data_IF_788334933662
#
_entry.id   IF_788334933662
#
_cell.length_a   1.000
_cell.length_b   1.000
_cell.length_c   1.000
_cell.angle_alpha   90.00
_cell.angle_beta   90.00
_cell.angle_gamma   90.00
#
_symmetry.space_group_name_H-M   'P 1'
#
loop_
_entity.id
_entity.type
_entity.pdbx_description
1 polymer ?
#
# COMPACT_ATOMS: atom_id res chain seq x y z
N UNK A 1 3.61 8.84 17.56
CA UNK A 1 4.22 8.88 16.64
C UNK A 1 3.51 8.17 15.27
N UNK A 2 3.49 9.04 14.10
CA UNK A 2 2.40 7.99 13.09
C UNK A 2 4.05 7.64 12.16
N UNK A 3 3.60 6.36 11.91
CA UNK A 3 4.95 5.04 11.04
C UNK A 3 3.75 4.59 9.53
N UNK A 4 4.55 4.62 8.51
CA UNK A 4 4.33 4.48 7.43
C UNK A 4 5.11 3.53 6.52
N UNK A 5 4.32 1.90 6.08
CA UNK A 5 4.91 1.19 5.07
C UNK A 5 4.35 0.30 4.37
N UNK A 6 4.98 -0.01 3.35
CA UNK A 6 4.22 -0.33 2.27
C UNK A 6 4.27 -2.18 1.53
N UNK A 7 3.88 -2.67 1.11
CA UNK A 7 3.92 -4.04 0.29
C UNK A 7 4.71 -5.20 1.40
N UNK A 8 4.31 -5.63 2.40
CA UNK A 8 4.70 -6.85 3.76
C UNK A 8 4.63 -7.81 2.99
N UNK A 9 3.88 -8.29 1.87
CA UNK A 9 3.78 -9.61 1.03
C UNK A 9 3.71 -10.74 2.60
N UNK A 10 3.20 -10.66 2.79
CA UNK A 10 3.18 -11.51 3.69
C UNK A 10 4.21 -11.87 4.58
N UNK A 11 5.26 -11.10 4.98
CA UNK A 11 6.65 -11.24 5.66
C UNK A 11 6.58 -11.17 6.86
N UNK A 12 5.50 -11.77 8.05
CA UNK A 12 5.17 -11.02 9.42
C UNK A 12 6.56 -11.27 10.06
N UNK A 13 7.08 -12.22 9.83
CA UNK A 13 8.98 -12.30 10.82
C UNK A 13 9.50 -10.65 10.31
N UNK A 14 9.67 -9.82 9.16
CA UNK A 14 10.25 -8.60 8.60
C UNK A 14 9.46 -7.82 9.35
N UNK A 15 8.02 -7.67 9.30
CA UNK A 15 7.54 -6.72 9.93
C UNK A 15 7.64 -6.76 11.69
N UNK A 16 7.20 -7.69 12.08
CA UNK A 16 7.32 -8.16 13.36
C UNK A 16 9.06 -7.27 14.43
N UNK A 17 10.22 -7.28 13.34
CA UNK A 17 11.35 -6.88 13.10
C UNK A 17 11.59 -5.35 13.18
N UNK A 18 10.78 -4.77 12.29
CA UNK A 18 10.68 -3.21 12.26
C UNK A 18 9.83 -2.92 13.16
N UNK A 19 8.66 -3.64 13.86
CA UNK A 19 8.03 -3.24 15.09
C UNK A 19 9.35 -3.03 16.14
N UNK A 20 10.36 -3.93 15.86
CA UNK A 20 11.02 -3.85 17.28
C UNK A 20 11.59 -2.66 17.03
N UNK A 21 12.33 -2.34 16.13
CA UNK A 21 13.49 -2.27 15.58
C UNK A 21 12.79 0.01 15.59
N UNK A 22 11.51 0.12 15.25
CA UNK A 22 11.34 1.10 15.41
C UNK A 22 10.59 1.53 17.05
N UNK A 23 10.33 0.84 18.00
CA UNK A 23 10.13 0.76 19.23
C UNK A 23 8.27 0.89 19.39
N UNK A 24 7.72 -0.03 18.44
CA UNK A 24 6.78 0.56 17.92
C UNK A 24 5.68 0.39 19.18
N UNK A 25 4.53 0.84 19.81
CA UNK A 25 3.56 0.81 20.95
C UNK A 25 2.41 1.14 21.18
N UNK A 26 1.66 1.22 21.86
CA UNK A 26 0.11 1.29 21.48
C UNK A 26 -0.33 2.84 21.43
N UNK A 27 0.73 3.51 22.21
CA UNK A 27 0.78 4.84 21.62
C UNK A 27 0.73 5.69 20.34
N UNK A 28 1.23 4.86 19.21
CA UNK A 28 2.07 5.23 17.58
C UNK A 28 0.84 4.71 16.97
N UNK A 29 0.55 5.26 15.83
CA UNK A 29 -0.23 4.97 15.09
C UNK A 29 0.90 4.60 13.64
N UNK A 30 0.58 3.33 13.20
CA UNK A 30 0.47 3.12 11.66
C UNK A 30 -0.21 3.34 10.33
N UNK A 31 -0.01 3.02 9.41
CA UNK A 31 -0.60 3.19 8.12
C UNK A 31 0.57 1.98 7.05
N UNK A 32 -0.43 1.58 6.39
CA UNK A 32 0.42 0.32 5.70
C UNK A 32 -0.40 0.16 4.39
N UNK A 33 0.29 0.87 3.59
CA UNK A 33 -0.17 1.30 1.58
C UNK A 33 -0.17 0.31 1.54
N UNK A 34 -0.76 -0.62 1.80
CA UNK A 34 -1.30 -2.11 0.41
C UNK A 34 -0.45 -2.67 0.33
N UNK A 35 -0.52 -4.16 -0.11
CA UNK A 35 -0.05 -5.16 -0.47
C UNK A 35 0.36 -5.96 0.49
N UNK A 36 -0.13 -5.75 1.65
CA UNK A 36 -0.03 -6.97 2.88
C UNK A 36 -0.01 -8.49 2.37
N UNK A 37 -0.47 -8.93 1.39
CA UNK A 37 -0.93 -10.08 1.20
C UNK A 37 -0.02 -10.43 0.34
N UNK A 38 0.03 -12.21 -0.49
CA UNK A 38 0.95 -12.49 -1.49
C UNK A 38 1.94 -12.44 -1.73
N UNK A 39 2.40 -13.61 -2.21
CA UNK A 39 3.85 -13.77 -2.71
C UNK A 39 5.27 -14.29 -0.98
N UNK A 40 4.37 -14.00 0.10
CA UNK A 40 4.50 -14.26 1.60
C UNK A 40 4.45 -15.71 1.87
N UNK A 41 4.57 -16.01 2.78
CA UNK A 41 4.31 -17.48 3.56
C UNK A 41 3.04 -17.42 4.91
N UNK A 42 2.97 -16.01 5.30
CA UNK A 42 2.30 -15.77 6.22
C UNK A 42 0.67 -14.68 6.25
N UNK A 43 -0.02 -14.98 5.07
CA UNK A 43 -0.65 -13.70 4.70
C UNK A 43 -1.62 -13.49 5.53
N UNK A 44 -2.75 -14.40 6.15
CA UNK A 44 -3.60 -14.34 7.03
C UNK A 44 -3.40 -14.22 8.10
N UNK A 45 -2.08 -14.81 8.89
CA UNK A 45 -1.17 -14.10 9.81
C UNK A 45 -1.08 -12.82 10.36
N UNK A 46 -0.36 -12.41 9.05
CA UNK A 46 -0.31 -10.53 9.05
C UNK A 46 -1.49 -9.75 9.02
N UNK A 47 -2.82 -10.13 8.31
CA UNK A 47 -4.05 -9.34 8.50
C UNK A 47 -4.49 -9.58 9.71
N UNK A 48 -4.61 -11.00 10.44
CA UNK A 48 -5.07 -10.89 11.82
C UNK A 48 -4.21 -9.88 12.90
N UNK A 49 -2.59 -9.82 12.21
CA UNK A 49 -2.30 -9.25 13.52
C UNK A 49 -2.28 -7.35 13.08
N UNK A 50 -2.58 -6.86 12.13
CA UNK A 50 -2.87 -5.71 11.94
C UNK A 50 -3.99 -5.37 12.55
N UNK A 51 -5.22 -6.56 12.31
CA UNK A 51 -6.89 -6.07 12.98
C UNK A 51 -6.57 -5.76 13.87
N UNK A 52 -5.75 -6.91 15.15
CA UNK A 52 -5.90 -7.13 16.37
C UNK A 52 -4.89 -5.74 17.02
N UNK A 53 -4.08 -4.87 16.05
CA UNK A 53 -3.01 -4.06 16.56
C UNK A 53 -4.27 -3.01 17.36
N UNK A 54 -5.43 -2.64 16.55
CA UNK A 54 -6.21 -1.70 16.73
C UNK A 54 -5.52 0.21 16.72
N UNK A 55 -4.55 0.08 16.43
CA UNK A 55 -3.15 1.21 15.56
C UNK A 55 -2.63 1.11 14.74
N UNK A 56 -2.95 0.33 14.30
CA UNK A 56 -2.19 -0.18 12.68
C UNK A 56 -3.70 -0.34 11.22
N UNK A 57 -3.31 0.68 10.72
CA UNK A 57 -4.67 1.04 9.46
C UNK A 57 -3.94 0.26 8.13
N UNK A 58 -4.93 -0.67 7.11
CA UNK A 58 -4.13 -1.02 6.10
C UNK A 58 -5.11 -0.35 5.03
N UNK A 59 -4.91 0.62 4.21
CA UNK A 59 -5.04 0.78 2.59
C UNK A 59 -5.33 -0.34 1.99
N UNK A 60 -6.25 -0.40 1.12
CA UNK A 60 -6.24 -1.76 -0.53
C UNK A 60 -5.10 -1.32 -0.88
N UNK A 61 -4.57 -2.29 -1.34
CA UNK A 61 -3.81 -2.90 -2.50
C UNK A 61 -4.31 -3.66 -3.17
N UNK A 62 -3.58 -3.71 -4.72
CA UNK A 62 -4.27 -4.85 -5.56
C UNK A 62 -4.01 -6.16 -5.28
N UNK A 63 -3.23 -6.45 -4.68
CA UNK A 63 -3.11 -7.53 -3.82
C UNK A 63 -4.66 -7.57 -3.02
N UNK A 64 -4.72 -7.18 -2.17
CA UNK A 64 -6.11 -6.75 -0.90
C UNK A 64 -7.47 -6.95 -2.12
N UNK A 65 -7.72 -5.96 -3.21
CA UNK A 65 -8.14 -6.28 -4.44
C UNK A 65 -8.63 -7.85 -4.84
N UNK A 66 -7.60 -8.40 -5.29
CA UNK A 66 -7.49 -9.76 -6.20
C UNK A 66 -7.82 -11.00 -5.10
N UNK A 67 -7.60 -10.73 -3.56
CA UNK A 67 -8.05 -11.72 -3.20
C UNK A 67 -9.21 -11.36 -2.26
N UNK A 68 -10.05 -9.88 -2.70
CA UNK A 68 -11.08 -9.66 -1.94
C UNK A 68 -12.70 -10.78 -3.70
N UNK A 69 -11.98 -10.45 -4.68
CA UNK A 69 -12.92 -10.57 -5.56
C UNK A 69 -12.45 -11.66 -6.58
N UNK A 70 -11.89 -13.06 -5.91
CA UNK A 70 -11.45 -14.43 -5.79
C UNK A 70 -12.86 -15.00 -4.46
N UNK A 71 -12.55 -14.16 -3.38
CA UNK A 71 -13.46 -14.55 -2.10
C UNK A 71 -14.94 -14.05 -2.70
N UNK A 72 -15.63 -13.53 -3.40
CA UNK A 72 -16.53 -12.87 -4.02
C UNK A 72 -17.11 -13.97 -5.64
N UNK A 73 -16.07 -14.76 -5.75
CA UNK A 73 -16.09 -15.76 -6.95
C UNK A 73 -16.53 -15.39 -8.32
N UNK A 74 -15.30 -13.53 -8.32
CA UNK A 74 -15.99 -13.13 -9.94
C UNK A 74 -14.16 -13.63 -10.45
N UNK A 75 -13.05 -13.03 -9.72
CA UNK A 75 -11.99 -14.29 -10.35
C UNK A 75 -11.73 -15.69 -10.03
N UNK A 76 -11.09 -16.64 -11.10
CA UNK A 76 -10.79 -17.93 -10.69
C UNK A 76 -9.20 -18.13 -9.90
N UNK A 77 -8.64 -18.95 -9.51
CA UNK A 77 -7.52 -19.72 -9.02
C UNK A 77 -6.65 -19.31 -9.62
N UNK A 78 -7.04 -19.97 -11.07
CA UNK A 78 -5.42 -19.59 -11.50
C UNK A 78 -4.91 -17.88 -12.44
N UNK A 79 -6.32 -17.17 -12.42
CA UNK A 79 -5.80 -15.86 -12.74
C UNK A 79 -5.05 -15.21 -11.64
N UNK A 80 -5.55 -15.25 -10.20
CA UNK A 80 -5.35 -14.79 -8.95
C UNK A 80 -3.24 -15.36 -8.69
N UNK A 81 -3.56 -16.38 -9.28
CA UNK A 81 -1.87 -17.72 -8.75
C UNK A 81 -1.04 -16.89 -9.67
N UNK A 82 -1.32 -16.28 -10.88
CA UNK A 82 -0.26 -15.79 -11.97
C UNK A 82 0.01 -14.11 -11.60
N UNK A 83 -1.04 -13.62 -10.74
CA UNK A 83 -0.16 -12.58 -9.86
C UNK A 83 0.34 -12.84 -8.83
N UNK A 84 0.86 -13.67 -8.67
CA UNK A 84 1.45 -14.57 -7.40
C UNK A 84 0.24 -14.36 -5.85
N UNK A 85 -0.56 -14.83 -6.26
CA UNK A 85 -1.72 -15.41 -5.26
C UNK A 85 -1.58 -16.86 -4.63
N UNK A 86 -1.26 -17.50 -5.36
CA UNK A 86 -0.73 -18.91 -4.43
C UNK A 86 -0.64 -19.19 -3.15
N UNK A 87 0.18 -18.31 -2.03
CA UNK A 87 0.66 -18.67 -1.04
C UNK A 87 -0.81 -18.23 0.29
N UNK A 88 -1.35 -16.91 -0.52
CA UNK A 88 -2.59 -16.40 0.49
C UNK A 88 -3.58 -17.25 -0.23
N UNK A 89 -4.11 -17.65 -1.29
CA UNK A 89 -4.91 -18.44 -1.58
C UNK A 89 -5.16 -19.98 -0.92
N UNK A 90 -3.92 -20.65 -0.56
CA UNK A 90 -3.89 -21.61 0.02
C UNK A 90 -3.97 -21.43 1.61
N UNK A 91 -3.97 -20.52 2.03
CA UNK A 91 -4.17 -20.16 3.21
C UNK A 91 -5.27 -19.85 3.26
N UNK A 92 -6.36 -19.56 2.36
CA UNK A 92 -7.95 -18.92 2.31
C UNK A 92 -9.06 -19.94 1.69
N UNK A 93 -8.19 -20.79 0.81
CA UNK A 93 -8.72 -22.08 0.21
C UNK A 93 -9.45 -23.24 1.39
N UNK A 94 -8.71 -22.92 2.84
CA UNK A 94 -8.62 -23.49 3.88
C UNK A 94 -9.85 -22.89 4.70
N UNK A 95 -10.37 -22.04 4.68
CA UNK A 95 -11.13 -21.28 5.60
C UNK A 95 -12.52 -21.91 5.74
N UNK A 96 -13.29 -21.57 6.63
CA UNK A 96 -14.84 -22.32 6.64
C UNK A 96 -15.34 -21.22 5.88
N UNK A 97 -16.63 -21.21 5.33
CA UNK A 97 -17.61 -19.80 4.52
C UNK A 97 -17.63 -18.89 5.73
N UNK A 98 -17.91 -18.95 6.59
CA UNK A 98 -17.94 -18.03 7.95
C UNK A 98 -16.65 -17.01 8.03
N UNK A 99 -15.35 -17.79 7.53
CA UNK A 99 -13.74 -16.88 7.91
C UNK A 99 -13.89 -16.37 6.94
N UNK A 100 -14.28 -17.01 5.49
CA UNK A 100 -13.85 -16.06 3.97
C UNK A 100 -14.46 -14.64 3.95
N UNK A 101 -16.19 -15.08 4.21
CA UNK A 101 -17.38 -13.81 4.57
C UNK A 101 -16.84 -13.04 5.40
N UNK A 102 -16.40 -13.01 6.58
CA UNK A 102 -15.44 -12.21 7.31
C UNK A 102 -14.34 -11.52 7.02
N UNK A 103 -13.27 -12.17 6.15
CA UNK A 103 -12.33 -11.30 5.35
C UNK A 103 -12.55 -11.08 4.42
N UNK A 104 -13.94 -11.30 3.00
CA UNK A 104 -14.30 -10.57 2.25
C UNK A 104 -14.69 -9.43 2.87
N UNK A 105 -15.63 -9.19 3.66
CA UNK A 105 -16.16 -8.07 4.23
C UNK A 105 -15.07 -7.17 4.93
N UNK A 106 -13.86 -7.40 5.57
CA UNK A 106 -12.80 -6.67 6.10
C UNK A 106 -12.39 -6.16 5.01
N UNK A 107 -11.43 -7.16 3.88
CA UNK A 107 -11.05 -6.52 2.78
C UNK A 107 -11.79 -5.72 1.95
N UNK A 108 -12.86 -5.80 2.08
CA UNK A 108 -14.04 -4.65 0.73
C UNK A 108 -14.20 -3.37 1.95
N UNK A 109 -14.28 -3.63 2.94
CA UNK A 109 -13.92 -2.14 3.87
C UNK A 109 -12.85 -1.22 3.81
N UNK A 110 -11.66 -1.94 3.63
CA UNK A 110 -10.26 -1.46 3.14
C UNK A 110 -10.64 0.11 2.64
N UNK A 111 -10.21 1.14 2.89
CA UNK A 111 -10.08 2.55 2.57
C UNK A 111 -8.89 2.87 1.09
N UNK A 112 -9.18 3.43 -0.09
CA UNK A 112 -8.69 3.49 -0.71
C UNK A 112 -7.19 4.44 -0.70
N UNK A 113 -7.37 5.43 0.46
CA UNK A 113 -6.37 6.28 0.63
C UNK A 113 -7.00 6.99 2.19
N UNK A 114 -6.17 7.20 2.47
CA UNK A 114 -5.91 8.04 4.05
C UNK A 114 -5.30 9.57 3.90
N UNK A 115 -5.82 10.66 4.35
CA UNK A 115 -5.54 12.39 4.89
C UNK A 115 -4.97 11.98 5.96
N UNK A 116 -3.43 12.51 5.92
CA UNK A 116 -2.98 12.61 7.68
C UNK A 116 -2.36 13.84 7.56
N UNK A 117 -2.71 14.81 8.62
CA UNK A 117 -1.97 15.90 8.74
C UNK A 117 -1.37 16.30 9.83
N UNK A 118 0.23 16.58 10.05
CA UNK A 118 1.22 16.94 10.91
C UNK A 118 1.49 17.84 11.18
N UNK A 119 1.34 18.77 11.86
CA UNK A 119 1.33 20.48 11.79
C UNK A 119 0.86 21.32 10.71
N UNK A 120 1.46 21.57 9.81
CA UNK A 120 1.25 22.57 8.52
C UNK A 120 1.03 21.30 7.51
N UNK A 121 2.07 20.46 7.51
CA UNK A 121 1.74 19.41 6.95
C UNK A 121 0.69 18.60 6.55
N UNK A 122 0.31 18.38 5.28
CA UNK A 122 -1.14 17.26 4.44
C UNK A 122 -0.26 16.50 3.87
N UNK A 123 -0.57 15.16 4.24
CA UNK A 123 -0.03 13.71 3.39
C UNK A 123 -1.31 13.03 2.64
N UNK A 124 -1.16 12.82 1.85
CA UNK A 124 -2.03 11.81 1.07
C UNK A 124 -1.47 10.50 0.86
N UNK A 125 -2.43 9.48 1.72
CA UNK A 125 -1.57 8.48 1.69
C UNK A 125 -2.35 7.12 0.69
N UNK A 126 -2.09 6.61 -0.25
CA UNK A 126 -2.54 5.70 -0.94
C UNK A 126 -1.88 4.68 -1.48
N UNK A 127 -2.34 3.30 -2.01
CA UNK A 127 -1.30 2.82 -2.36
C UNK A 127 -0.68 3.09 -3.87
N UNK A 128 -1.81 3.35 -4.96
CA UNK A 128 -0.78 3.67 -6.97
C UNK A 128 -0.81 4.77 -6.59
N UNK A 129 -0.93 5.96 -5.90
CA UNK A 129 -1.12 6.99 -6.55
C UNK A 129 -1.71 7.46 -7.31
N UNK A 130 -1.87 7.75 -8.22
CA UNK A 130 -2.33 8.42 -9.27
C UNK A 130 -2.60 7.75 -10.36
N UNK A 131 -4.00 7.95 -11.21
CA UNK A 131 -4.34 7.38 -12.91
C UNK A 131 -3.95 8.33 -13.51
N UNK A 132 -3.70 8.89 -14.47
CA UNK A 132 -3.23 9.88 -15.53
C UNK A 132 -4.69 10.51 -16.59
N UNK A 133 -5.51 9.06 -16.77
CA UNK A 133 -6.85 9.52 -17.40
C UNK A 133 -7.94 10.58 -16.49
N UNK A 134 -8.05 10.40 -14.72
CA UNK A 134 -8.53 10.87 -14.47
C UNK A 134 -8.33 12.22 -13.50
N UNK A 135 -7.51 13.13 -13.93
CA UNK A 135 -7.07 14.24 -13.14
C UNK A 135 -8.25 15.26 -13.01
N UNK A 136 -8.10 15.41 -11.72
CA UNK A 136 -9.11 16.37 -11.31
C UNK A 136 -8.15 17.91 -10.96
N UNK A 137 -8.39 18.95 -11.60
CA UNK A 137 -8.02 20.33 -11.37
C UNK A 137 -8.25 20.76 -10.03
N UNK A 138 -7.26 21.19 -9.24
CA UNK A 138 -7.77 22.29 -8.09
C UNK A 138 -7.89 23.68 -8.07
N UNK A 139 -7.66 24.23 -7.00
CA UNK A 139 -7.94 26.09 -7.34
C UNK A 139 -6.10 26.41 -7.66
N UNK A 140 -6.15 27.01 -8.07
CA UNK A 140 -4.71 27.40 -8.49
C UNK A 140 -3.78 26.23 -9.52
N UNK A 141 -3.17 26.49 -10.16
CA UNK A 141 -2.48 25.37 -10.62
C UNK A 141 -2.45 24.12 -10.20
N UNK A 142 -2.56 23.50 -9.79
CA UNK A 142 -2.53 22.32 -8.83
C UNK A 142 -3.40 21.17 -8.94
N UNK A 143 -3.14 19.63 -9.03
CA UNK A 143 -3.99 18.72 -9.10
C UNK A 143 -4.71 18.50 -7.58
N UNK A 144 -5.90 18.65 -7.55
CA UNK A 144 -6.96 17.88 -6.48
C UNK A 144 -6.72 16.54 -6.64
N UNK A 145 -5.35 15.93 -5.50
CA UNK A 145 -5.02 14.69 -5.69
C UNK A 145 -5.85 13.49 -4.65
N UNK A 146 -6.91 14.05 -4.17
CA UNK A 146 -7.96 13.29 -3.52
C UNK A 146 -9.38 13.17 -4.70
N UNK A 147 -9.76 14.70 -5.27
CA UNK A 147 -10.49 14.39 -6.24
C UNK A 147 -10.29 13.10 -7.57
N UNK A 148 -8.91 13.17 -7.81
CA UNK A 148 -8.62 12.37 -9.13
C UNK A 148 -8.52 11.02 -8.43
N UNK A 149 -8.01 10.75 -7.19
CA UNK A 149 -8.62 9.94 -6.95
C UNK A 149 -9.46 8.77 -7.07
N UNK A 150 -10.46 9.82 -6.29
CA UNK A 150 -11.88 9.49 -6.35
C UNK A 150 -12.90 9.20 -7.84
N UNK A 151 -12.23 10.13 -8.22
CA UNK A 151 -12.51 9.83 -10.11
C UNK A 151 -12.18 8.54 -10.91
N UNK A 152 -10.80 8.50 -10.34
CA UNK A 152 -10.46 7.18 -11.05
C UNK A 152 -11.08 5.66 -10.07
N UNK A 153 -11.29 5.62 -8.86
CA UNK A 153 -11.60 4.79 -8.23
C UNK A 153 -13.22 4.38 -8.75
N UNK A 154 -13.83 5.65 -8.65
CA UNK A 154 -15.32 5.70 -9.11
C UNK A 154 -15.41 5.18 -10.38
N UNK A 155 -14.48 5.87 -11.17
CA UNK A 155 -14.54 4.95 -12.94
C UNK A 155 -14.17 3.50 -12.89
N UNK A 156 -12.95 2.72 -12.13
CA UNK A 156 -12.67 1.30 -12.69
C UNK A 156 -11.01 1.59 -11.55
N UNK A 157 -12.08 0.71 -10.04
CA UNK A 157 -11.20 0.28 -9.23
C UNK A 157 -10.02 -0.35 -9.46
N UNK A 158 -10.40 -1.29 -9.94
CA UNK A 158 -9.38 -2.28 -10.90
C UNK A 158 -8.25 -1.60 -11.11
N UNK A 159 -8.06 -0.87 -12.52
CA UNK A 159 -7.41 -0.14 -13.44
C UNK A 159 -6.68 0.82 -11.89
N UNK A 160 -7.52 1.56 -11.61
CA UNK A 160 -6.44 2.30 -10.58
C UNK A 160 -5.34 1.82 -9.55
N UNK A 161 -6.10 0.62 -9.17
CA UNK A 161 -5.13 0.26 -8.20
C UNK A 161 -3.86 -0.89 -8.69
N UNK A 162 -3.78 -1.06 -9.98
CA UNK A 162 -3.14 -1.47 -10.89
C UNK A 162 -1.90 -0.34 -11.58
N UNK A 163 -2.30 1.04 -10.88
CA UNK A 163 -1.80 1.98 -12.36
C UNK A 163 -0.60 2.15 -11.35
N UNK A 164 0.79 2.50 -12.37
CA UNK A 164 1.92 2.67 -12.14
C UNK A 164 2.48 4.42 -12.82
N UNK A 165 1.70 5.74 -12.84
CA UNK A 165 1.27 6.55 -13.83
C UNK A 165 1.94 7.71 -12.88
N UNK A 166 1.81 7.53 -11.39
CA UNK A 166 2.22 8.21 -10.48
C UNK A 166 4.07 8.39 -10.70
N UNK A 167 4.40 7.75 -11.48
CA UNK A 167 5.97 7.45 -11.16
C UNK A 167 6.54 8.42 -12.71
N UNK A 168 5.06 8.19 -13.66
CA UNK A 168 5.48 8.68 -15.28
C UNK A 168 4.84 10.34 -15.35
N UNK A 169 4.67 11.04 -13.93
CA UNK A 169 4.11 12.44 -14.21
C UNK A 169 4.78 13.47 -14.34
N UNK A 170 4.27 14.92 -15.39
CA UNK A 170 5.65 15.75 -15.69
C UNK A 170 5.67 16.63 -14.66
N UNK A 171 7.41 16.61 -14.85
CA UNK A 171 8.05 17.72 -13.67
C UNK A 171 7.43 18.70 -13.25
N UNK A 172 6.05 19.11 -13.72
CA UNK A 172 5.84 20.87 -13.80
C UNK A 172 4.62 20.23 -13.25
N UNK A 173 4.05 19.00 -12.96
CA UNK A 173 2.42 18.68 -12.15
C UNK A 173 2.74 19.17 -10.55
N UNK A 174 2.02 19.96 -10.34
CA UNK A 174 1.93 20.29 -8.66
C UNK A 174 0.66 19.55 -8.11
N UNK A 175 0.60 19.27 -6.85
CA UNK A 175 -0.07 18.47 -5.71
C UNK A 175 -0.40 19.65 -4.80
N UNK A 176 -2.21 19.63 -4.01
CA UNK A 176 -2.50 20.30 -2.96
C UNK A 176 -1.83 19.69 -1.93
N UNK A 177 -1.39 18.56 -1.64
CA UNK A 177 -0.56 17.91 -0.82
C UNK A 177 0.41 16.91 -1.24
N UNK A 178 1.42 16.61 -0.24
CA UNK A 178 2.25 15.21 -0.45
C UNK A 178 1.48 14.06 -0.74
N UNK A 179 2.27 13.49 -1.87
CA UNK A 179 1.50 12.09 -1.83
C UNK A 179 2.97 11.10 -1.42
N UNK A 180 2.38 10.01 -1.11
CA UNK A 180 3.16 9.09 -0.22
C UNK A 180 2.06 7.61 -0.66
N UNK A 181 3.09 6.82 -1.30
CA UNK A 181 3.10 5.77 -1.73
C UNK A 181 3.48 4.19 -2.00
N UNK A 182 2.97 2.82 -2.45
CA UNK A 182 4.08 2.04 -2.36
C UNK A 182 4.14 1.42 -3.69
N UNK A 183 3.03 0.28 -3.84
CA UNK A 183 2.92 -0.41 -5.16
C UNK A 183 4.05 -0.93 -5.89
N UNK A 184 5.32 -0.15 -6.99
CA UNK A 184 5.96 -0.44 -7.64
C UNK A 184 7.51 -0.69 -6.70
N UNK A 185 7.99 -1.43 -6.87
CA UNK A 185 9.32 -0.96 -6.49
C UNK A 185 10.41 -0.03 -6.37
N UNK A 186 10.94 0.43 -5.48
CA UNK A 186 11.75 1.99 -6.48
C UNK A 186 13.06 1.09 -6.85
N UNK A 187 13.23 -0.53 -6.61
CA UNK A 187 14.74 -0.41 -7.26
C UNK A 187 14.02 -0.79 -8.85
N UNK A 188 13.16 -1.20 -9.22
CA UNK A 188 12.45 -0.62 -10.74
C UNK A 188 12.41 0.84 -11.46
N UNK A 189 12.63 1.50 -10.40
CA UNK A 189 12.70 3.25 -11.06
C UNK A 189 13.43 3.28 -11.69
N UNK A 190 13.39 3.56 -13.13
CA UNK A 190 14.76 3.53 -13.93
C UNK A 190 15.94 4.98 -13.80
N UNK A 191 15.34 5.95 -12.87
CA UNK A 191 16.33 6.98 -12.49
C UNK A 191 16.73 6.56 -11.13
N UNK A 192 16.12 6.01 -10.27
CA UNK A 192 16.82 5.67 -9.40
C UNK A 192 17.17 4.05 -8.91
N UNK A 193 16.98 3.27 -8.98
CA UNK A 193 17.23 1.59 -9.01
C UNK A 193 17.57 1.28 -7.65
N UNK A 194 16.98 1.65 -6.29
CA UNK A 194 17.56 1.65 -5.28
C UNK A 194 16.84 1.04 -4.07
N UNK A 195 16.85 -0.07 -3.52
CA UNK A 195 15.84 -0.27 -2.20
C UNK A 195 15.84 0.50 -1.25
N UNK A 196 15.51 1.78 -1.46
CA UNK A 196 15.66 2.78 -1.05
C UNK A 196 14.82 3.86 -0.93
N UNK A 197 13.66 4.43 0.03
CA UNK A 197 12.62 5.36 -0.45
C UNK A 197 13.11 6.43 -1.16
N UNK A 198 12.26 6.18 -2.26
CA UNK A 198 12.28 7.60 -3.37
C UNK A 198 11.35 8.78 -2.77
N UNK A 199 12.00 9.66 -3.39
CA UNK A 199 11.05 11.29 -2.29
C UNK A 199 12.01 12.19 -3.64
N UNK A 200 10.68 12.95 -4.87
CA UNK A 200 11.01 13.91 -5.41
C UNK A 200 10.01 14.71 -4.55
N UNK A 201 9.43 16.20 -4.76
CA UNK A 201 8.89 17.13 -4.78
C UNK A 201 7.08 16.87 -5.12
N UNK A 202 7.23 16.26 -5.49
CA UNK A 202 5.80 15.39 -6.15
C UNK A 202 5.04 14.85 -5.49
N UNK A 203 5.66 13.57 -5.23
CA UNK A 203 5.52 11.98 -4.53
C UNK A 203 6.87 11.83 -3.14
N UNK A 204 6.34 11.07 -2.34
CA UNK A 204 7.01 10.01 -1.90
C UNK A 204 6.89 8.29 -2.41
N UNK A 205 8.06 7.61 -2.49
CA UNK A 205 7.59 6.15 -2.24
C UNK A 205 8.01 5.28 -1.63
N UNK A 206 7.50 4.88 -0.64
CA UNK A 206 7.93 3.59 0.27
C UNK A 206 8.33 2.14 0.04
N UNK A 207 7.61 1.83 -1.19
CA UNK A 207 7.93 0.22 -1.35
C UNK A 207 9.48 0.48 -1.65
N UNK A 208 9.84 -0.38 -0.80
CA UNK A 208 11.37 -0.54 -1.28
C UNK A 208 11.94 -2.19 -1.51
N UNK A 209 10.71 -3.10 -2.02
CA UNK A 209 11.06 -4.22 -2.46
C UNK A 209 11.24 -5.49 -1.76
N UNK A 210 10.31 -5.15 -0.60
CA UNK A 210 10.36 -6.35 0.19
C UNK A 210 10.44 -7.79 -0.08
N UNK A 211 9.41 -8.24 -1.05
CA UNK A 211 9.53 -9.40 -1.63
C UNK A 211 10.58 -9.39 -3.02
N UNK A 212 11.42 -8.68 -2.59
CA UNK A 212 12.87 -8.80 -3.67
C UNK A 212 13.62 -8.63 -2.65
N UNK A 213 13.59 -9.39 -2.00
CA UNK A 213 14.99 -9.37 -0.65
C UNK A 213 16.36 -10.52 -1.34
N UNK A 214 16.02 -10.80 -2.53
CA UNK A 214 17.41 -11.59 -3.01
C UNK A 214 18.05 -11.01 -3.98
N UNK A 215 17.19 -9.98 -4.21
CA UNK A 215 18.05 -8.65 -5.46
C UNK A 215 18.17 -7.41 -3.99
N UNK A 216 18.16 -7.48 -3.25
CA UNK A 216 19.12 -6.56 -2.49
C UNK A 216 17.53 -5.96 -1.75
N UNK A 217 16.35 -6.08 -2.20
CA UNK A 217 14.96 -5.83 -2.04
C UNK A 217 15.01 -5.48 0.06
N UNK A 218 14.19 -4.54 0.32
CA UNK A 218 14.04 -4.04 2.37
C UNK A 218 12.63 -3.46 2.39
N UNK A 219 12.39 -3.65 3.76
CA UNK A 219 11.32 -3.13 3.99
C UNK A 219 11.55 -1.65 4.52
N UNK A 220 10.83 -0.64 4.09
CA UNK A 220 11.24 0.49 4.59
C UNK A 220 9.97 0.72 5.59
N UNK A 221 10.05 1.60 6.54
CA UNK A 221 9.42 2.62 7.39
C UNK A 221 9.82 3.71 7.67
N UNK A 222 8.87 4.76 7.31
CA UNK A 222 9.19 5.86 7.20
C UNK A 222 7.69 6.85 8.68
N UNK A 223 8.66 7.40 9.18
CA UNK A 223 8.20 8.12 10.56
C UNK A 223 7.28 9.38 10.22
N UNK A 224 6.30 10.14 10.19
CA UNK A 224 6.19 11.55 9.76
C UNK A 224 6.18 12.49 10.59
N UNK A 225 7.05 12.52 11.38
CA UNK A 225 7.23 13.83 12.50
C UNK A 225 8.38 14.10 11.85
N UNK A 226 9.43 13.60 11.45
CA UNK A 226 11.04 13.84 11.02
C UNK A 226 11.59 13.47 9.93
N UNK A 227 10.87 12.93 9.35
CA UNK A 227 11.13 11.72 8.16
C UNK A 227 12.16 10.83 7.93
N UNK A 228 12.48 10.08 9.41
CA UNK A 228 13.04 9.55 9.57
C UNK A 228 13.23 8.44 8.96
N UNK A 229 13.84 7.46 8.60
CA UNK A 229 13.64 6.55 7.52
C UNK A 229 14.09 5.01 8.68
N UNK A 230 13.91 3.84 8.27
CA UNK A 230 14.07 2.86 9.32
C UNK A 230 13.96 1.69 7.85
N UNK A 231 14.82 0.76 7.73
CA UNK A 231 14.96 -0.48 6.79
C UNK A 231 15.59 -1.71 7.65
N UNK A 232 14.82 -2.99 6.80
CA UNK A 232 14.96 -4.42 8.02
C UNK A 232 15.03 -5.13 6.95
#
# INVERSE_FOLDING_TARGET
MIYLTSDIHGDCRTFEKMLHKIRFTKQDQMYILGDAVDKGKENLRLIALIREAGNIGLIKGNHEYLCERYLEGIIGASFWDACGGLSTRKEVDVLSESEKEDLAGYLKSLPIYKDVIIGENRYFLTHSGLNADYIVSGEGDVVDIKASVQEAVDHDQERYLFSNDIHYIPAAVRFDRQIIVGHYPTVLLPDWERSEIYRNRRYTDIDTGNERRRDGGRLACLRLEDGREYYV
#
